data_IF_032472054368
#
_entry.id   IF_032472054368
#
_cell.length_a   1.000
_cell.length_b   1.000
_cell.length_c   1.000
_cell.angle_alpha   90.00
_cell.angle_beta   90.00
_cell.angle_gamma   90.00
#
_symmetry.space_group_name_H-M   'P 1'
#
loop_
_entity.id
_entity.type
_entity.pdbx_description
1 polymer ?
#
# COMPACT_ATOMS: atom_id res chain seq x y z
N UNK A 1 1.62 9.59 1.95
CA UNK A 1 0.79 8.74 1.78
C UNK A 1 1.46 7.76 2.51
N UNK A 2 0.07 7.48 3.67
CA UNK A 2 0.39 6.19 4.31
C UNK A 2 -0.37 5.05 4.04
N UNK A 3 0.25 3.74 3.63
CA UNK A 3 -0.48 2.12 2.81
C UNK A 3 -1.10 1.96 4.46
N UNK A 4 -2.17 1.11 4.27
CA UNK A 4 -2.72 0.57 5.54
C UNK A 4 -3.69 -0.68 4.77
N UNK A 5 -3.01 -2.36 5.01
CA UNK A 5 -4.03 -3.05 4.62
C UNK A 5 -5.24 -2.60 5.06
N UNK A 6 -6.57 -3.17 4.84
CA UNK A 6 -7.90 -3.20 5.66
C UNK A 6 -8.40 -4.87 4.80
N UNK A 7 -8.00 -6.17 5.56
CA UNK A 7 -8.04 -7.27 5.59
C UNK A 7 -9.78 -7.19 5.79
N UNK A 8 -10.91 -7.71 4.85
CA UNK A 8 -12.05 -8.52 5.23
C UNK A 8 -12.69 -8.83 4.40
N UNK A 9 -13.39 -10.54 4.30
CA UNK A 9 -13.32 -11.13 4.92
C UNK A 9 -12.87 -12.27 4.11
N UNK A 10 -12.58 -13.30 5.31
CA UNK A 10 -11.72 -14.98 4.86
C UNK A 10 -12.79 -15.80 3.88
N UNK A 11 -13.76 -15.42 3.56
CA UNK A 11 -14.67 -16.06 2.74
C UNK A 11 -14.34 -15.68 0.98
N UNK A 12 -13.84 -14.46 0.56
CA UNK A 12 -13.68 -13.91 -0.17
C UNK A 12 -12.16 -13.96 -0.65
N UNK A 13 -11.27 -14.16 -1.91
CA UNK A 13 -10.75 -13.90 -2.14
C UNK A 13 -10.06 -12.39 -2.62
N UNK A 14 -11.12 -11.71 -2.42
CA UNK A 14 -11.13 -9.92 -2.56
C UNK A 14 -10.60 -9.25 -1.13
N UNK A 15 -9.32 -7.96 -1.15
CA UNK A 15 -8.80 -7.37 -0.24
C UNK A 15 -8.78 -6.17 -0.85
N UNK A 16 -8.78 -5.19 0.23
CA UNK A 16 -8.62 -3.67 -0.72
C UNK A 16 -7.26 -3.40 0.43
N UNK A 17 -6.40 -2.58 0.20
CA UNK A 17 -5.45 -1.58 0.80
C UNK A 17 -6.16 -0.45 0.46
N UNK A 18 -5.45 0.27 1.57
CA UNK A 18 -6.25 1.92 1.40
C UNK A 18 -4.38 2.50 1.67
N UNK A 19 -4.87 3.52 0.86
CA UNK A 19 -3.88 4.74 0.17
C UNK A 19 -4.15 5.57 0.80
N UNK A 20 -4.14 6.64 1.97
CA UNK A 20 -4.32 7.96 2.34
C UNK A 20 -2.92 9.14 2.50
N UNK A 21 -3.24 10.29 2.20
CA UNK A 21 -3.05 11.05 1.89
C UNK A 21 -3.04 12.31 2.64
N UNK A 22 -2.35 12.95 3.86
CA UNK A 22 -2.40 13.41 4.73
C UNK A 22 -2.52 15.02 4.81
N UNK A 23 -1.59 15.56 3.45
CA UNK A 23 -1.42 16.69 3.17
C UNK A 23 -2.34 17.17 2.75
N UNK A 24 -3.00 16.28 1.41
CA UNK A 24 -4.50 16.31 0.49
C UNK A 24 -5.73 15.73 0.89
N UNK A 25 -5.58 15.38 2.10
CA UNK A 25 -6.51 14.64 3.09
C UNK A 25 -7.32 13.73 1.93
N UNK A 26 -6.92 12.80 1.15
CA UNK A 26 -7.15 12.14 -0.25
C UNK A 26 -6.85 10.53 0.33
N UNK A 27 -8.04 9.90 0.11
CA UNK A 27 -8.29 8.54 0.48
C UNK A 27 -8.33 7.29 -0.65
N UNK A 28 -7.79 6.92 -1.21
CA UNK A 28 -7.44 6.00 -1.95
C UNK A 28 -7.62 4.12 -1.95
N UNK A 29 -9.15 4.02 -2.21
CA UNK A 29 -9.18 2.27 -2.47
C UNK A 29 -8.30 1.46 -3.46
N UNK A 30 -7.38 0.95 -3.61
CA UNK A 30 -7.38 0.13 -3.94
C UNK A 30 -7.85 -1.49 -3.81
N UNK A 31 -8.36 -1.71 -4.93
CA UNK A 31 -9.21 -3.10 -4.66
C UNK A 31 -8.30 -4.15 -5.39
N UNK A 32 -7.78 -5.37 -5.03
CA UNK A 32 -6.87 -6.41 -4.78
C UNK A 32 -7.66 -7.61 -4.85
N UNK A 33 -8.15 -8.14 -6.40
CA UNK A 33 -8.56 -9.38 -6.41
C UNK A 33 -7.62 -10.59 -6.26
N UNK A 34 -8.02 -11.63 -6.15
CA UNK A 34 -7.71 -12.81 -6.52
C UNK A 34 -6.27 -13.46 -5.43
N UNK A 35 -6.79 -13.04 -3.64
CA UNK A 35 -5.85 -13.23 -2.92
C UNK A 35 -4.77 -12.09 -2.35
N UNK A 36 -4.33 -12.80 -1.11
CA UNK A 36 -3.54 -11.60 0.25
C UNK A 36 -2.25 -12.25 -0.16
N UNK A 37 -1.86 -12.54 -1.25
CA UNK A 37 -0.35 -12.69 -1.14
C UNK A 37 0.65 -11.35 -1.36
N UNK A 38 1.96 -11.48 -0.77
CA UNK A 38 2.61 -10.35 -1.05
C UNK A 38 3.02 -9.87 -2.24
N UNK A 39 3.07 -11.12 -3.15
CA UNK A 39 3.20 -10.22 -4.34
C UNK A 39 2.02 -9.54 -5.09
N UNK A 40 0.82 -10.46 -5.13
CA UNK A 40 -0.51 -9.70 -5.35
C UNK A 40 -0.57 -8.72 -4.88
N UNK A 41 -0.73 -8.47 -3.70
CA UNK A 41 -0.67 -6.87 -3.18
C UNK A 41 0.52 -5.96 -3.58
N UNK A 42 2.03 -6.63 -3.41
CA UNK A 42 2.42 -5.34 -4.06
C UNK A 42 2.20 -4.85 -5.56
N UNK A 43 1.83 -5.79 -6.79
CA UNK A 43 1.72 -5.58 -8.52
C UNK A 43 0.55 -4.53 -7.92
N UNK A 44 -0.76 -5.06 -7.27
CA UNK A 44 -1.74 -3.58 -6.98
C UNK A 44 -1.33 -2.42 -6.75
N UNK A 45 -0.31 -2.27 -5.78
CA UNK A 45 -0.32 -0.88 -5.27
C UNK A 45 0.79 -0.34 -6.15
N UNK A 46 2.02 -0.81 -6.90
CA UNK A 46 2.57 -0.88 -7.82
C UNK A 46 1.84 0.09 -8.78
N UNK A 47 0.88 -0.72 -9.52
CA UNK A 47 -0.09 -0.35 -10.35
C UNK A 47 -0.97 1.25 -9.78
N UNK A 48 -1.36 0.79 -8.55
CA UNK A 48 -1.52 1.96 -7.92
C UNK A 48 -0.90 3.64 -7.64
N UNK A 49 0.15 3.37 -7.45
CA UNK A 49 1.17 4.56 -7.16
C UNK A 49 1.52 5.07 -8.07
N UNK A 50 1.73 4.02 -9.66
CA UNK A 50 1.99 4.51 -10.37
C UNK A 50 1.14 5.18 -11.42
N UNK A 51 -0.31 5.09 -11.23
CA UNK A 51 -1.64 6.14 -11.69
C UNK A 51 -1.49 7.80 -10.41
N UNK A 52 -0.67 7.34 -9.40
CA UNK A 52 -1.28 8.58 -8.69
C UNK A 52 -0.02 9.86 -9.10
N UNK A 53 -0.46 10.99 -9.14
CA UNK A 53 0.26 12.13 -9.32
C UNK A 53 1.27 12.23 -8.78
N UNK A 54 2.39 12.27 -9.08
CA UNK A 54 4.05 12.85 -8.76
C UNK A 54 3.94 13.37 -7.45
N UNK A 55 3.51 14.60 -7.60
CA UNK A 55 3.65 15.77 -6.45
C UNK A 55 2.69 14.60 -5.42
N UNK A 56 2.22 13.43 -5.33
CA UNK A 56 1.68 12.99 -4.10
C UNK A 56 2.53 11.49 -3.51
N UNK A 57 3.55 11.25 -4.47
CA UNK A 57 4.04 10.18 -4.70
C UNK A 57 5.46 10.15 -3.64
N UNK A 58 5.56 11.36 -2.59
CA UNK A 58 7.14 11.79 -2.19
C UNK A 58 7.63 10.41 -0.65
N UNK A 59 6.70 9.96 -0.60
CA UNK A 59 6.80 8.98 0.44
C UNK A 59 5.37 8.28 0.69
N UNK A 60 5.96 6.50 1.13
CA UNK A 60 5.09 5.73 1.92
C UNK A 60 5.18 5.05 2.92
N UNK A 61 4.43 5.73 3.91
CA UNK A 61 4.70 5.13 5.07
C UNK A 61 3.93 3.41 5.50
N UNK A 62 4.13 2.78 6.01
CA UNK A 62 3.57 1.19 5.72
C UNK A 62 2.95 0.93 7.73
N UNK A 63 2.10 0.66 7.32
CA UNK A 63 1.72 -0.53 8.74
C UNK A 63 2.04 -1.64 9.18
N UNK A 64 2.93 -2.03 9.84
CA UNK A 64 3.36 -3.27 9.53
C UNK A 64 2.41 -4.61 9.25
N UNK A 65 2.91 -5.22 7.85
CA UNK A 65 2.18 -6.70 7.60
C UNK A 65 3.06 -7.42 6.79
N UNK A 66 2.91 -9.17 7.23
CA UNK A 66 3.78 -10.15 6.63
C UNK A 66 3.37 -9.72 4.79
N UNK A 67 2.90 -8.77 4.26
CA UNK A 67 3.21 -8.67 2.70
C UNK A 67 4.12 -7.64 2.57
N UNK A 68 4.72 -7.31 3.15
CA UNK A 68 6.08 -6.33 3.48
C UNK A 68 7.35 -7.24 2.36
N UNK A 69 7.21 -8.38 1.82
CA UNK A 69 7.97 -9.12 1.26
C UNK A 69 8.45 -8.49 -0.17
N UNK A 70 8.01 -7.81 -0.51
CA UNK A 70 7.99 -6.84 -2.10
C UNK A 70 8.00 -5.40 -1.79
N UNK A 71 8.40 -4.95 -0.39
CA UNK A 71 8.70 -3.58 -0.47
C UNK A 71 9.87 -2.90 -1.70
N UNK A 72 10.77 -3.49 -1.32
CA UNK A 72 11.95 -3.52 -1.98
C UNK A 72 11.39 -2.95 -3.59
N UNK A 73 11.22 -4.14 -4.32
CA UNK A 73 10.69 -4.36 -5.65
C UNK A 73 9.06 -2.65 -5.83
N UNK A 74 8.42 -2.72 -4.81
CA UNK A 74 7.95 -1.45 -4.90
C UNK A 74 8.66 0.10 -4.76
N UNK A 75 9.51 0.15 -4.31
CA UNK A 75 10.35 0.98 -4.15
C UNK A 75 11.41 1.52 -5.53
N UNK A 76 11.47 0.78 -6.10
CA UNK A 76 12.90 0.16 -7.31
C UNK A 76 11.33 0.60 -8.28
N UNK A 77 10.39 0.18 -8.80
CA UNK A 77 9.22 0.36 -9.39
C UNK A 77 8.68 1.98 -9.34
N UNK A 78 8.43 2.39 -8.58
CA UNK A 78 7.68 3.54 -7.98
C UNK A 78 8.69 4.77 -8.05
N UNK A 79 9.91 4.22 -7.28
CA UNK A 79 10.89 5.87 -7.28
C UNK A 79 10.42 6.04 -5.60
N UNK A 80 9.25 5.95 -4.91
CA UNK A 80 8.49 6.18 -3.98
C UNK A 80 9.61 6.03 -2.62
N UNK A 81 9.75 6.70 -1.80
CA UNK A 81 10.40 6.08 -0.30
C UNK A 81 9.29 5.68 0.83
N UNK A 82 10.18 4.59 1.00
CA UNK A 82 8.66 3.43 1.56
C UNK A 82 10.00 3.60 3.53
N UNK A 83 8.64 3.86 4.46
CA UNK A 83 8.92 4.09 5.46
C UNK A 83 8.34 2.87 6.50
N UNK A 84 9.10 2.19 7.36
CA UNK A 84 7.98 1.42 8.25
C UNK A 84 7.25 2.61 9.88
N UNK A 85 6.27 1.82 10.16
CA UNK A 85 5.61 2.84 11.05
C UNK A 85 6.36 1.71 12.28
N UNK A 86 6.52 2.82 13.55
CA UNK A 86 7.14 1.95 14.57
C UNK A 86 5.80 1.20 15.02
N UNK A 87 6.44 0.22 15.65
CA UNK A 87 4.92 -0.99 16.48
C UNK A 87 4.19 -0.33 17.35
N UNK A 88 5.27 0.45 18.39
CA UNK A 88 4.50 1.51 19.44
C UNK A 88 4.09 2.49 19.69
N UNK A 89 3.87 3.45 18.46
CA UNK A 89 3.71 4.36 18.02
C UNK A 89 2.06 4.36 17.08
N UNK A 90 0.88 4.45 17.99
CA UNK A 90 -0.23 4.71 17.05
C UNK A 90 -0.79 5.95 16.46
#
# INVERSE_FOLDING_TARGET
>A
MCARKLLHPKELDNTIAILVDHKMRLTILVAIRRGHSAQIVGDALIARVTLTPVVLRRSLTWNQGNEIFQHECIAAATGVKIYFADPHSP
#
